data_IF_428548326048
#
_entry.id   IF_428548326048
#
_cell.length_a   1.000
_cell.length_b   1.000
_cell.length_c   1.000
_cell.angle_alpha   90.00
_cell.angle_beta   90.00
_cell.angle_gamma   90.00
#
_symmetry.space_group_name_H-M   'P 1'
#
loop_
_entity.id
_entity.type
_entity.pdbx_description
1 polymer ?
#
# COMPACT_ATOMS: atom_id res chain seq x y z
N UNK A 1 -30.77 3.30 -13.73
CA UNK A 1 -29.59 3.22 -13.95
C UNK A 1 -28.58 2.61 -12.20
N UNK A 2 -28.08 1.56 -12.74
CA UNK A 2 -27.77 0.76 -11.58
C UNK A 2 -25.92 1.15 -11.85
N UNK A 3 -25.95 1.74 -10.93
CA UNK A 3 -24.49 2.09 -10.71
C UNK A 3 -23.77 1.21 -10.01
N UNK A 4 -22.81 0.16 -11.01
CA UNK A 4 -22.44 -1.09 -10.72
C UNK A 4 -21.00 -0.48 -9.98
N UNK A 5 -20.90 -0.22 -8.74
CA UNK A 5 -19.45 -0.19 -8.21
C UNK A 5 -18.40 -0.98 -8.56
N UNK A 6 -17.41 -0.41 -9.19
CA UNK A 6 -16.30 -1.08 -9.89
C UNK A 6 -16.26 -1.91 -8.85
N UNK A 7 -15.93 -3.87 -9.16
CA UNK A 7 -15.41 -4.51 -8.57
C UNK A 7 -13.86 -4.47 -7.84
N UNK A 8 -14.11 -4.69 -6.97
CA UNK A 8 -12.49 -5.04 -6.67
C UNK A 8 -11.46 -5.93 -7.52
N UNK A 9 -10.80 -6.08 -8.52
CA UNK A 9 -9.86 -6.33 -8.68
C UNK A 9 -9.56 -7.50 -8.12
N UNK A 10 -9.63 -8.70 -8.47
CA UNK A 10 -9.22 -9.98 -7.11
C UNK A 10 -7.65 -10.09 -7.96
N UNK A 11 -6.89 -10.57 -6.96
CA UNK A 11 -5.09 -10.81 -7.07
C UNK A 11 -4.90 -11.66 -6.51
N UNK A 12 -4.27 -12.49 -6.62
CA UNK A 12 -3.44 -13.90 -5.57
C UNK A 12 -1.76 -13.10 -4.84
N UNK A 13 -2.02 -13.62 -3.74
CA UNK A 13 -0.75 -12.86 -2.92
C UNK A 13 -0.55 -14.17 -2.86
N UNK A 14 1.40 -14.57 -2.89
CA UNK A 14 2.29 -15.41 -2.59
C UNK A 14 3.11 -14.83 -1.70
N UNK A 15 3.03 -15.56 -0.55
CA UNK A 15 3.79 -14.79 0.59
C UNK A 15 5.34 -15.63 0.36
N UNK A 16 6.32 -15.62 0.10
CA UNK A 16 7.66 -16.61 0.07
C UNK A 16 8.99 -16.57 0.77
N UNK A 17 9.75 -17.47 1.68
CA UNK A 17 11.10 -16.88 2.55
C UNK A 17 11.60 -17.83 2.05
N UNK A 18 13.06 -17.63 1.32
CA UNK A 18 14.33 -18.39 1.48
C UNK A 18 15.30 -17.95 2.48
N UNK A 19 15.92 -19.14 3.31
CA UNK A 19 16.52 -18.45 4.26
C UNK A 19 18.17 -18.79 3.46
N UNK A 20 18.78 -18.05 3.88
CA UNK A 20 19.92 -17.79 3.20
C UNK A 20 20.86 -18.84 2.63
N UNK A 21 21.21 -19.23 3.58
CA UNK A 21 22.29 -21.01 3.34
C UNK A 21 21.68 -21.88 2.23
N UNK A 22 20.29 -21.94 2.13
CA UNK A 22 18.99 -22.43 1.16
C UNK A 22 19.76 -23.07 -0.30
N UNK A 23 19.35 -23.89 -1.03
CA UNK A 23 20.01 -24.01 -2.17
C UNK A 23 18.84 -23.51 -3.41
N UNK A 24 19.27 -22.91 -4.20
CA UNK A 24 19.06 -21.84 -5.41
C UNK A 24 17.64 -23.35 -5.91
N UNK A 25 17.74 -24.55 -5.68
CA UNK A 25 16.73 -25.38 -5.81
C UNK A 25 15.63 -25.60 -5.44
N UNK A 26 15.02 -24.78 -3.87
CA UNK A 26 13.75 -24.11 -3.56
C UNK A 26 13.35 -23.22 -4.60
N UNK A 27 13.72 -22.63 -5.29
CA UNK A 27 12.69 -22.21 -6.37
C UNK A 27 12.25 -22.78 -7.63
N UNK A 28 12.58 -23.88 -7.59
CA UNK A 28 11.44 -25.37 -8.17
C UNK A 28 10.31 -25.11 -7.33
N UNK A 29 10.03 -25.22 -6.54
CA UNK A 29 9.12 -25.20 -5.32
C UNK A 29 7.97 -23.96 -5.75
N UNK A 30 9.17 -23.00 -5.71
CA UNK A 30 8.05 -21.58 -6.30
C UNK A 30 7.75 -21.71 -7.37
N UNK A 31 8.41 -21.84 -8.41
CA UNK A 31 7.51 -22.40 -9.87
C UNK A 31 6.57 -23.17 -10.00
N UNK A 32 6.74 -24.72 -9.23
CA UNK A 32 5.39 -25.30 -9.19
C UNK A 32 4.25 -24.44 -8.72
N UNK A 33 4.08 -24.06 -7.31
CA UNK A 33 3.40 -22.93 -6.89
C UNK A 33 2.82 -21.58 -7.51
N UNK A 34 4.05 -20.96 -8.63
CA UNK A 34 3.42 -19.86 -9.14
C UNK A 34 2.06 -21.01 -10.30
N UNK A 35 3.04 -21.40 -11.14
CA UNK A 35 2.53 -22.15 -12.25
C UNK A 35 1.25 -22.68 -11.97
N UNK A 36 0.45 -22.84 -10.76
CA UNK A 36 -0.87 -23.76 -10.33
C UNK A 36 -1.40 -22.21 -10.02
N UNK A 37 -0.99 -20.95 -9.81
CA UNK A 37 -1.46 -20.05 -9.33
C UNK A 37 -1.62 -19.34 -10.71
N UNK A 38 -1.37 -19.77 -11.52
CA UNK A 38 -1.29 -19.26 -13.42
C UNK A 38 -2.77 -19.77 -13.48
N UNK A 39 -3.15 -20.91 -13.39
CA UNK A 39 -4.22 -21.49 -13.71
C UNK A 39 -5.80 -20.56 -13.47
N UNK A 40 -5.28 -19.91 -11.76
CA UNK A 40 -6.64 -19.41 -11.71
C UNK A 40 -6.95 -17.53 -12.29
N UNK A 41 -6.40 -17.73 -13.62
CA UNK A 41 -6.37 -16.12 -14.65
C UNK A 41 -6.59 -14.92 -13.58
N UNK A 42 -5.72 -14.98 -12.57
CA UNK A 42 -6.00 -13.83 -11.75
C UNK A 42 -4.37 -13.07 -11.91
N UNK A 43 -4.61 -12.03 -11.58
CA UNK A 43 -3.33 -11.47 -11.21
C UNK A 43 -2.81 -11.92 -9.89
N UNK A 44 -1.06 -11.68 -10.29
CA UNK A 44 -0.31 -12.85 -9.42
C UNK A 44 0.52 -11.82 -8.81
N UNK A 45 0.87 -11.33 -6.92
CA UNK A 45 1.83 -11.08 -6.40
C UNK A 45 2.69 -12.00 -5.83
N UNK A 46 3.86 -11.63 -5.96
CA UNK A 46 4.86 -12.89 -5.04
C UNK A 46 5.73 -11.70 -3.96
N UNK A 47 5.59 -11.76 -2.97
CA UNK A 47 6.24 -11.07 -1.81
C UNK A 47 7.19 -11.65 -0.55
N UNK A 48 8.13 -11.47 -0.31
CA UNK A 48 9.44 -11.73 0.65
C UNK A 48 10.63 -11.62 0.33
N UNK A 49 11.48 -12.30 1.69
CA UNK A 49 12.74 -12.52 1.65
C UNK A 49 13.44 -13.76 1.12
N UNK A 50 14.15 -13.60 0.02
CA UNK A 50 14.55 -14.77 -1.03
C UNK A 50 16.09 -14.73 -0.38
N UNK A 51 17.07 -13.71 0.32
CA UNK A 51 18.04 -14.02 0.64
C UNK A 51 18.99 -13.87 -0.91
N UNK A 52 18.49 -13.52 -1.93
CA UNK A 52 18.96 -13.28 -3.14
C UNK A 52 19.05 -11.93 -3.50
N UNK A 53 20.51 -11.34 -3.53
CA UNK A 53 20.66 -9.69 -3.59
C UNK A 53 20.57 -10.01 -5.27
N UNK A 54 19.49 -9.10 -5.63
CA UNK A 54 18.99 -8.57 -7.12
C UNK A 54 20.29 -7.61 -7.67
N UNK A 55 20.93 -6.75 -6.74
CA UNK A 55 22.08 -5.73 -8.06
C UNK A 55 23.24 -6.52 -7.78
N UNK A 56 23.35 -7.84 -7.16
CA UNK A 56 24.37 -8.21 -7.79
C UNK A 56 24.30 -9.53 -8.50
N UNK A 57 25.27 -9.87 -9.79
CA UNK A 57 25.42 -11.26 -10.65
C UNK A 57 25.97 -12.19 -10.29
N UNK A 58 25.35 -12.60 -9.13
CA UNK A 58 25.68 -13.91 -8.54
C UNK A 58 25.15 -14.80 -9.07
N UNK A 59 25.15 -16.53 -8.66
CA UNK A 59 24.33 -17.60 -9.15
C UNK A 59 22.85 -17.33 -8.66
N UNK A 60 22.90 -17.11 -7.54
CA UNK A 60 21.57 -17.00 -7.26
C UNK A 60 20.37 -15.96 -7.76
N UNK A 61 20.82 -14.54 -8.27
CA UNK A 61 20.50 -13.49 -8.81
C UNK A 61 19.95 -13.70 -10.02
N UNK A 62 20.76 -14.69 -10.85
CA UNK A 62 20.55 -15.20 -12.54
C UNK A 62 19.62 -16.37 -12.28
N UNK A 63 19.76 -17.12 -11.20
CA UNK A 63 18.95 -18.04 -11.05
C UNK A 63 17.23 -17.52 -11.12
N UNK A 64 17.54 -16.54 -10.04
CA UNK A 64 15.74 -15.64 -9.86
C UNK A 64 15.85 -15.00 -10.88
N UNK A 65 16.33 -14.56 -11.59
CA UNK A 65 16.09 -13.74 -12.57
C UNK A 65 15.55 -14.53 -14.04
N UNK A 66 16.21 -15.48 -14.03
CA UNK A 66 15.64 -16.57 -15.02
C UNK A 66 14.26 -17.25 -15.16
N UNK A 67 14.24 -17.40 -13.93
CA UNK A 67 12.89 -18.00 -13.34
C UNK A 67 11.69 -16.87 -13.70
N UNK A 68 11.70 -15.60 -13.39
CA UNK A 68 11.36 -14.34 -12.73
C UNK A 68 11.10 -14.29 -14.62
N UNK A 69 12.02 -14.04 -15.87
CA UNK A 69 11.63 -14.03 -17.14
C UNK A 69 10.88 -15.42 -17.33
N UNK A 70 11.27 -16.74 -17.34
CA UNK A 70 10.42 -17.75 -17.80
C UNK A 70 8.73 -17.59 -17.31
N UNK A 71 9.07 -17.00 -16.31
CA UNK A 71 7.10 -16.98 -15.74
C UNK A 71 6.47 -15.63 -15.94
N UNK A 72 6.92 -14.93 -16.24
CA UNK A 72 6.86 -13.40 -17.13
C UNK A 72 6.43 -12.55 -15.72
N UNK A 73 7.10 -13.08 -14.99
CA UNK A 73 7.43 -12.14 -13.22
C UNK A 73 8.24 -10.82 -13.20
N UNK A 74 7.52 -10.02 -13.11
CA UNK A 74 8.50 -8.28 -13.03
C UNK A 74 8.29 -7.83 -11.91
N UNK A 75 9.86 -7.68 -10.93
CA UNK A 75 9.97 -7.48 -10.20
C UNK A 75 9.72 -5.95 -9.95
N UNK A 76 9.06 -5.19 -8.77
CA UNK A 76 8.76 -4.23 -9.26
C UNK A 76 9.99 -3.13 -8.49
N UNK A 77 10.66 -3.08 -7.72
CA UNK A 77 11.59 -2.77 -6.91
C UNK A 77 12.71 -2.63 -7.22
N UNK A 78 13.46 -1.66 -7.65
CA UNK A 78 15.00 -1.32 -8.36
C UNK A 78 15.56 -0.83 -7.58
N UNK A 79 15.47 -0.53 -5.83
CA UNK A 79 16.33 -0.09 -5.34
C UNK A 79 17.02 -1.08 -3.89
N UNK A 80 18.04 -0.43 -3.75
CA UNK A 80 18.53 -1.33 -2.40
C UNK A 80 17.39 -1.17 -1.06
N UNK A 81 16.66 -2.08 -0.43
CA UNK A 81 15.96 -1.70 0.83
C UNK A 81 16.47 -2.01 2.35
N UNK A 82 17.63 -2.96 2.29
CA UNK A 82 18.17 -3.55 3.35
C UNK A 82 19.96 -2.24 2.94
N UNK A 83 19.85 -1.94 3.39
CA UNK A 83 20.89 -0.98 4.19
C UNK A 83 21.67 -1.18 4.88
N UNK A 84 22.93 -1.64 5.26
CA UNK A 84 23.58 -1.88 6.27
C UNK A 84 24.66 -1.16 6.41
N UNK A 85 25.95 -0.42 7.26
CA UNK A 85 26.82 0.36 7.43
C UNK A 85 27.99 -0.05 6.36
N UNK A 86 27.78 -1.23 5.30
CA UNK A 86 28.99 -1.71 4.60
C UNK A 86 28.11 -2.46 3.34
N UNK A 87 27.44 -2.52 3.21
CA UNK A 87 26.20 -3.53 2.50
C UNK A 87 24.93 -2.23 1.92
N UNK A 88 24.61 -2.28 0.47
CA UNK A 88 23.21 -2.26 -0.40
C UNK A 88 22.36 -3.36 -0.50
N UNK A 89 21.32 -3.75 -0.49
CA UNK A 89 21.54 -5.10 -0.93
C UNK A 89 19.79 -5.39 -1.32
N UNK A 90 19.27 -5.74 -2.17
CA UNK A 90 18.14 -5.81 -2.52
C UNK A 90 17.83 -7.59 -2.68
N UNK A 91 17.17 -7.99 -1.41
CA UNK A 91 16.73 -9.33 -1.08
C UNK A 91 15.67 -9.49 -0.64
N UNK A 92 14.69 -8.79 -0.68
CA UNK A 92 13.85 -8.75 -0.64
C UNK A 92 12.70 -8.51 -1.87
N UNK A 93 11.66 -9.13 -2.47
CA UNK A 93 11.18 -9.02 -3.76
C UNK A 93 9.82 -8.76 -3.98
N UNK A 94 9.25 -8.11 -4.68
CA UNK A 94 8.22 -7.65 -5.04
C UNK A 94 8.03 -8.22 -6.47
N UNK A 95 7.38 -9.36 -6.88
CA UNK A 95 7.54 -9.34 -8.37
C UNK A 95 6.00 -9.75 -8.56
N UNK A 96 5.57 -9.01 -9.85
CA UNK A 96 3.92 -8.98 -10.34
C UNK A 96 3.88 -10.00 -11.59
N UNK A 97 2.89 -10.96 -12.20
CA UNK A 97 2.61 -11.26 -13.08
C UNK A 97 1.86 -10.04 -13.97
N UNK A 98 1.59 -9.07 -13.83
CA UNK A 98 0.86 -7.89 -14.11
C UNK A 98 1.02 -6.42 -13.72
N UNK A 99 2.37 -5.64 -14.65
CA UNK A 99 2.01 -4.67 -13.96
C UNK A 99 1.14 -3.24 -14.28
N UNK A 100 0.00 -3.88 -14.94
CA UNK A 100 -0.93 -2.86 -15.31
C UNK A 100 -2.16 -2.79 -14.03
N UNK A 101 -2.04 -3.69 -13.18
CA UNK A 101 -2.38 -3.60 -11.71
C UNK A 101 -1.86 -3.28 -10.44
N UNK A 102 -0.57 -2.39 -10.85
CA UNK A 102 0.13 -1.56 -9.74
C UNK A 102 0.14 -0.03 -10.44
N UNK A 103 -0.88 0.63 -9.58
CA UNK A 103 -1.01 2.33 -9.49
C UNK A 103 0.31 2.90 -8.97
N UNK A 104 0.96 2.77 -8.06
CA UNK A 104 2.49 3.26 -7.72
C UNK A 104 3.05 2.11 -7.04
N UNK A 105 4.47 2.10 -6.88
CA UNK A 105 5.62 1.71 -6.07
C UNK A 105 6.72 2.13 -6.01
N UNK A 106 6.57 1.95 -4.57
CA UNK A 106 8.36 2.77 -4.06
C UNK A 106 8.65 2.55 -2.55
N UNK A 107 9.32 2.48 -1.82
CA UNK A 107 9.84 2.21 -0.89
C UNK A 107 9.93 3.52 0.27
N UNK A 108 8.75 2.92 1.04
CA UNK A 108 7.75 3.90 2.08
C UNK A 108 9.17 3.37 3.40
N UNK A 109 9.85 4.07 3.77
CA UNK A 109 10.72 4.14 5.33
C UNK A 109 9.57 4.58 6.05
N UNK A 110 9.05 3.39 6.70
CA UNK A 110 7.90 3.57 7.70
C UNK A 110 9.18 3.23 9.20
N UNK A 111 9.86 4.27 9.72
CA UNK A 111 10.16 4.19 11.07
C UNK A 111 8.91 3.62 12.14
N UNK A 112 8.66 2.47 12.39
CA UNK A 112 7.82 1.69 13.15
C UNK A 112 7.99 2.79 14.81
N UNK A 113 7.70 4.67 14.79
CA UNK A 113 7.72 5.15 15.78
C UNK A 113 6.18 4.89 15.83
N UNK A 114 5.19 4.22 16.91
CA UNK A 114 4.13 4.59 17.07
C UNK A 114 3.47 5.80 17.17
N UNK A 115 4.06 6.86 16.54
CA UNK A 115 3.83 8.07 16.72
C UNK A 115 3.53 9.28 15.23
N UNK A 116 3.24 8.11 14.20
CA UNK A 116 1.91 8.97 13.12
C UNK A 116 0.79 8.29 13.27
N UNK A 117 -0.32 8.76 13.79
CA UNK A 117 -1.90 8.46 13.61
C UNK A 117 -2.26 9.62 12.31
N UNK A 118 -1.92 8.74 11.35
CA UNK A 118 -2.46 9.75 10.15
C UNK A 118 -3.93 9.96 10.16
N UNK A 119 -3.89 10.91 10.37
CA UNK A 119 -5.49 11.49 10.62
C UNK A 119 -5.79 11.72 9.52
N UNK A 120 -6.78 10.50 9.20
CA UNK A 120 -7.52 10.78 7.61
C UNK A 120 -8.90 11.25 8.11
N UNK A 121 -9.16 12.40 7.49
CA UNK A 121 -10.00 13.15 7.45
C UNK A 121 -11.37 12.13 6.22
N UNK A 122 -12.31 12.22 6.91
CA UNK A 122 -13.60 10.98 6.66
C UNK A 122 -14.93 12.08 7.20
N UNK A 123 -16.12 11.72 6.11
CA UNK A 123 -17.14 12.37 6.41
C UNK A 123 -18.42 11.47 7.65
N UNK A 124 -18.53 12.04 8.60
CA UNK A 124 -19.05 10.79 9.77
C UNK A 124 -20.46 10.55 9.53
N UNK A 125 -20.79 9.50 9.59
CA UNK A 125 -22.02 9.20 8.98
C UNK A 125 -22.38 8.59 10.31
N UNK A 126 -21.95 8.80 11.52
CA UNK A 126 -22.40 8.50 12.89
C UNK A 126 -23.87 8.65 13.28
N UNK A 127 -24.30 10.07 13.09
CA UNK A 127 -25.75 10.68 13.23
C UNK A 127 -26.13 10.91 11.96
N UNK A 128 -25.85 10.07 11.16
CA UNK A 128 -26.69 10.74 9.68
C UNK A 128 -27.99 9.89 9.27
N UNK A 129 -29.25 10.61 8.92
CA UNK A 129 -30.74 10.21 9.16
C UNK A 129 -30.85 10.76 7.49
N UNK A 130 -31.25 9.26 6.87
CA UNK A 130 -31.32 9.88 5.36
C UNK A 130 -32.71 10.48 5.33
N UNK A 131 -33.53 10.14 5.67
CA UNK A 131 -35.17 11.26 5.95
C UNK A 131 -35.35 12.57 5.69
N UNK A 132 -34.33 12.85 7.02
CA UNK A 132 -33.83 14.13 7.31
C UNK A 132 -33.19 14.94 6.54
N UNK A 133 -31.83 14.00 6.10
CA UNK A 133 -31.23 14.54 4.74
C UNK A 133 -31.96 14.57 3.31
N UNK A 134 -32.55 13.64 2.93
CA UNK A 134 -33.59 13.84 2.13
C UNK A 134 -34.46 14.91 1.88
N UNK A 135 -35.37 14.90 3.08
CA UNK A 135 -36.36 16.01 3.90
C UNK A 135 -35.62 17.47 2.83
N UNK A 136 -34.37 17.75 3.60
CA UNK A 136 -33.69 19.02 3.50
C UNK A 136 -33.26 19.29 1.97
N UNK A 137 -32.59 17.80 0.96
CA UNK A 137 -32.89 18.12 -0.28
C UNK A 137 -33.72 18.37 -1.00
N UNK A 138 -34.57 17.87 -0.67
CA UNK A 138 -35.93 18.70 -1.95
C UNK A 138 -36.08 20.32 -1.55
N UNK A 139 -35.80 20.93 -0.48
CA UNK A 139 -35.72 22.06 -0.16
C UNK A 139 -34.99 22.59 -1.03
N UNK A 140 -33.95 22.59 -1.89
CA UNK A 140 -32.50 23.24 -3.03
C UNK A 140 -34.15 23.41 -4.02
N UNK A 141 -33.53 24.36 -4.26
CA UNK A 141 -34.88 25.09 -5.87
C UNK A 141 -33.69 24.58 -6.84
N UNK A 142 -33.77 23.30 -7.07
CA UNK A 142 -33.15 22.51 -8.14
C UNK A 142 -33.40 23.47 -9.65
N UNK A 143 -33.87 23.31 -10.13
CA UNK A 143 -34.46 24.59 -11.71
C UNK A 143 -33.39 25.56 -11.43
N UNK A 144 -32.50 26.14 -10.62
CA UNK A 144 -32.44 27.48 -10.99
C UNK A 144 -30.97 27.09 -11.60
N UNK A 145 -30.52 26.02 -11.10
CA UNK A 145 -29.52 25.15 -11.90
C UNK A 145 -29.51 25.07 -13.60
N UNK A 146 -30.67 25.70 -13.98
CA UNK A 146 -31.07 24.94 -15.52
C UNK A 146 -30.60 26.55 -16.16
N UNK A 147 -30.48 27.32 -15.17
CA UNK A 147 -30.20 29.02 -15.76
C UNK A 147 -28.79 29.10 -16.32
N UNK A 148 -27.66 28.65 -15.84
CA UNK A 148 -27.00 28.54 -16.63
C UNK A 148 -26.44 28.11 -18.19
N UNK A 149 -25.64 28.88 -18.69
CA UNK A 149 -25.30 27.76 -20.26
C UNK A 149 -24.28 27.11 -20.24
N UNK A 150 -23.40 27.42 -19.47
CA UNK A 150 -22.34 26.52 -18.83
C UNK A 150 -22.42 24.81 -18.70
N UNK A 151 -22.03 23.98 -18.56
CA UNK A 151 -21.88 22.60 -18.24
C UNK A 151 -21.20 22.78 -16.83
N UNK A 152 -20.08 23.28 -17.02
CA UNK A 152 -19.44 22.96 -15.91
C UNK A 152 -19.87 24.06 -14.99
N UNK A 153 -20.26 25.18 -14.92
CA UNK A 153 -21.48 25.83 -13.61
C UNK A 153 -22.49 25.40 -13.19
N UNK A 154 -22.84 24.33 -13.93
CA UNK A 154 -24.32 23.51 -13.47
C UNK A 154 -23.96 22.51 -12.56
N UNK A 155 -22.47 21.80 -12.83
CA UNK A 155 -22.19 20.94 -11.91
C UNK A 155 -21.26 21.25 -11.10
N UNK A 156 -21.15 22.84 -10.50
CA UNK A 156 -20.11 23.77 -9.83
C UNK A 156 -21.39 23.94 -8.71
N UNK A 157 -22.30 24.69 -8.87
CA UNK A 157 -23.63 24.80 -8.06
C UNK A 157 -24.54 23.48 -7.91
N UNK A 158 -24.60 22.92 -8.37
CA UNK A 158 -25.03 21.23 -7.99
C UNK A 158 -24.06 20.77 -7.02
N UNK A 159 -22.78 20.79 -7.11
CA UNK A 159 -21.96 20.00 -6.32
C UNK A 159 -22.02 21.24 -4.84
N UNK A 160 -22.03 21.77 -5.11
CA UNK A 160 -22.00 23.44 -3.86
C UNK A 160 -23.16 23.51 -2.94
N UNK A 161 -24.49 22.98 -3.77
CA UNK A 161 -25.95 23.16 -3.32
C UNK A 161 -26.06 21.74 -2.21
N UNK A 162 -25.11 20.56 -2.85
CA UNK A 162 -25.47 19.23 -2.39
C UNK A 162 -24.70 19.27 -1.10
N UNK A 163 -23.11 19.09 -1.42
CA UNK A 163 -21.76 19.10 -0.33
C UNK A 163 -22.60 20.48 0.84
N UNK A 164 -23.25 21.37 0.75
CA UNK A 164 -23.98 22.25 1.52
C UNK A 164 -25.38 21.72 2.53
N UNK A 165 -25.78 20.86 2.07
CA UNK A 165 -26.46 19.87 2.59
C UNK A 165 -25.98 18.97 3.71
N UNK A 166 -25.12 18.09 2.82
CA UNK A 166 -24.22 16.86 3.34
C UNK A 166 -23.57 17.17 4.26
N UNK A 167 -22.94 18.62 4.41
CA UNK A 167 -22.21 18.62 5.50
C UNK A 167 -22.79 18.95 6.69
N UNK A 168 -23.90 19.28 7.03
CA UNK A 168 -24.42 19.03 8.03
C UNK A 168 -25.08 17.92 8.26
N UNK A 169 -25.07 16.33 7.79
CA UNK A 169 -25.33 15.60 8.28
C UNK A 169 -24.18 14.20 8.22
N UNK A 170 -23.66 14.46 7.79
CA UNK A 170 -22.22 13.96 7.46
C UNK A 170 -21.19 14.96 7.20
N UNK A 171 -20.83 15.62 8.32
CA UNK A 171 -19.32 16.39 8.16
C UNK A 171 -18.08 15.71 8.32
N UNK A 172 -17.16 16.81 7.85
CA UNK A 172 -15.71 16.02 7.85
C UNK A 172 -15.37 15.73 9.50
N UNK A 173 -14.80 15.08 9.48
CA UNK A 173 -14.26 14.70 10.62
C UNK A 173 -12.69 14.04 10.67
N UNK A 174 -11.89 14.50 11.59
CA UNK A 174 -10.56 13.56 11.74
C UNK A 174 -10.93 12.91 12.46
N UNK A 175 -10.71 11.52 11.61
CA UNK A 175 -10.37 9.89 12.23
C UNK A 175 -8.59 9.79 12.83
N UNK A 176 -8.47 9.94 13.63
CA UNK A 176 -7.32 8.92 14.20
C UNK A 176 -7.25 7.59 14.31
N UNK A 177 -6.83 6.90 13.42
CA UNK A 177 -6.67 5.45 13.04
C UNK A 177 -5.64 5.28 14.56
N UNK A 178 -6.31 4.79 15.38
CA UNK A 178 -6.22 4.02 16.34
C UNK A 178 -5.21 2.72 16.32
N UNK A 179 -3.91 2.23 15.77
CA UNK A 179 -3.24 0.91 15.55
C UNK A 179 -3.54 0.14 16.51
N UNK A 180 -4.33 -1.03 16.77
CA UNK A 180 -4.46 -1.96 17.65
C UNK A 180 -3.04 -2.21 17.97
N UNK A 181 -3.25 -1.82 19.90
CA UNK A 181 -2.23 -2.83 21.01
C UNK A 181 -1.95 -4.19 20.26
N UNK A 182 -0.47 -4.20 19.76
CA UNK A 182 -0.25 -5.58 19.49
C UNK A 182 0.40 -6.26 20.44
N UNK A 183 -0.76 -6.60 21.43
CA UNK A 183 -0.61 -7.45 22.49
C UNK A 183 0.86 -7.95 23.47
N UNK A 184 1.92 -8.10 22.29
CA UNK A 184 3.17 -8.83 22.10
C UNK A 184 3.73 -7.81 22.60
N UNK A 185 3.90 -6.19 22.27
CA UNK A 185 4.68 -5.53 21.95
C UNK A 185 4.00 -4.79 23.13
N UNK A 186 5.01 -4.65 24.61
CA UNK A 186 5.29 -3.95 25.45
C UNK A 186 6.09 -2.85 25.34
N UNK A 187 5.90 -1.72 26.75
CA UNK A 187 6.52 -0.29 26.90
C UNK A 187 7.93 -0.76 26.40
N UNK A 188 9.01 -1.87 27.24
CA UNK A 188 9.92 -1.61 26.88
C UNK A 188 10.34 -2.20 25.36
N UNK A 189 9.72 -2.88 25.03
CA UNK A 189 9.52 -3.63 23.47
C UNK A 189 9.78 -1.90 22.58
N UNK A 190 8.72 -1.23 23.02
CA UNK A 190 8.43 0.16 21.84
C UNK A 190 9.98 1.56 22.71
N UNK A 191 10.16 1.31 23.61
CA UNK A 191 11.49 1.82 23.85
C UNK A 191 12.62 1.61 23.45
N UNK A 192 12.77 0.13 23.18
CA UNK A 192 14.18 -0.71 22.13
C UNK A 192 13.82 -0.30 20.92
N UNK A 193 12.63 0.08 20.32
CA UNK A 193 12.01 0.29 19.01
C UNK A 193 12.47 1.38 18.44
N UNK A 194 12.31 2.27 19.66
CA UNK A 194 12.81 3.92 19.55
C UNK A 194 13.95 3.90 19.58
N UNK A 195 15.01 3.52 20.81
CA UNK A 195 16.28 3.64 20.01
C UNK A 195 16.62 3.08 18.99
N UNK A 196 16.55 2.35 18.78
CA UNK A 196 16.97 1.72 17.35
C UNK A 196 16.92 2.13 15.92
N UNK A 197 15.95 2.64 15.91
CA UNK A 197 15.09 3.41 14.67
C UNK A 197 15.48 4.88 14.93
N UNK A 198 15.82 5.43 16.27
CA UNK A 198 16.47 6.57 16.30
C UNK A 198 18.02 6.49 15.96
N UNK A 199 18.73 5.44 16.72
CA UNK A 199 20.06 5.03 15.86
C UNK A 199 20.37 4.65 14.50
N UNK A 200 19.83 4.06 13.66
CA UNK A 200 19.51 3.65 12.46
C UNK A 200 19.47 4.66 11.41
N UNK A 201 18.26 5.58 12.16
CA UNK A 201 18.55 7.38 11.22
C UNK A 201 19.56 7.92 11.16
N UNK A 202 20.13 8.29 12.54
CA UNK A 202 21.51 8.72 12.33
C UNK A 202 22.67 8.32 12.11
N UNK A 203 22.84 7.14 11.47
CA UNK A 203 23.72 5.67 11.31
C UNK A 203 23.47 6.35 9.70
N UNK A 204 22.12 6.14 9.02
CA UNK A 204 22.23 6.57 7.68
C UNK A 204 22.55 8.47 7.33
N UNK A 205 22.09 8.99 8.26
CA UNK A 205 21.88 10.78 8.25
C UNK A 205 23.78 11.01 8.05
N UNK A 206 24.43 10.05 9.05
CA UNK A 206 26.50 10.65 9.29
C UNK A 206 26.92 9.56 8.67
N UNK A 207 26.51 8.67 7.52
CA UNK A 207 27.26 7.79 7.42
C UNK A 207 28.14 6.85 7.73
N UNK A 208 28.66 7.58 8.93
CA UNK A 208 29.96 6.99 9.74
C UNK A 208 29.72 5.19 10.03
N UNK A 209 30.76 5.09 10.06
CA UNK A 209 30.96 3.93 10.51
C UNK A 209 30.26 3.03 11.97
N UNK A 210 30.77 4.31 13.06
CA UNK A 210 30.39 4.12 14.51
C UNK A 210 29.12 4.34 14.95
N UNK A 211 28.12 4.39 13.86
CA UNK A 211 26.68 4.91 14.35
C UNK A 211 25.83 3.80 13.86
N UNK A 212 26.56 2.90 13.13
CA UNK A 212 25.43 1.92 12.49
C UNK A 212 25.31 0.78 13.51
#
# INVERSE_FOLDING_TARGET
MQVQYKTLKSFLLCVTYKPPDCNVACFKDLRDRYTQALVYGLPILVVGDLNCDLLVNSSNSRTLNNLGTSLNMKQLLTQPIRVTETSKTLIDVIFTSNTAIIVDNGIVETHFSDAQATGVVARSFKYYDPRSFLSDLKKIPWYENILSDDVNEKLLHFIEAFFRVLDNYAPFKEIKIKHWRCPFINEEIKKKMTKTDQAHKIARETGALMDW
#
